data_IF_254371050273
#
_entry.id   IF_254371050273
#
_cell.length_a   1.000
_cell.length_b   1.000
_cell.length_c   1.000
_cell.angle_alpha   90.00
_cell.angle_beta   90.00
_cell.angle_gamma   90.00
#
_symmetry.space_group_name_H-M   'P 1'
#
loop_
_entity.id
_entity.type
_entity.pdbx_description
1 polymer ?
#
# COMPACT_ATOMS: atom_id res chain seq x y z
N UNK A 1 -11.76 -8.44 2.64
CA UNK A 1 -12.00 -9.47 1.54
C UNK A 1 -10.50 -9.85 1.13
N UNK A 2 -10.40 -10.85 1.00
CA UNK A 2 -9.22 -11.76 0.83
C UNK A 2 -9.04 -12.90 -0.29
N UNK A 3 -8.61 -12.64 -1.53
CA UNK A 3 -8.53 -13.60 -2.18
C UNK A 3 -7.04 -14.09 -2.84
N UNK A 4 -6.91 -15.24 -3.07
CA UNK A 4 -5.18 -15.58 -3.21
C UNK A 4 -5.33 -17.10 -4.03
N UNK A 5 -4.82 -17.42 -5.14
CA UNK A 5 -5.09 -17.96 -6.22
C UNK A 5 -4.43 -19.06 -5.82
N UNK A 6 -4.60 -20.42 -5.89
CA UNK A 6 -4.51 -21.96 -5.52
C UNK A 6 -3.17 -22.01 -5.36
N UNK A 7 -2.30 -21.40 -5.95
CA UNK A 7 -0.46 -22.09 -6.60
C UNK A 7 0.31 -20.70 -5.33
N UNK A 8 -0.60 -19.36 -4.95
CA UNK A 8 -0.25 -18.52 -4.40
C UNK A 8 0.75 -17.73 -5.04
N UNK A 9 0.91 -17.66 -6.41
CA UNK A 9 1.22 -16.97 -7.39
C UNK A 9 1.05 -15.03 -6.92
N UNK A 10 -0.15 -15.22 -6.25
CA UNK A 10 -0.70 -13.82 -6.60
C UNK A 10 -1.91 -13.73 -5.63
N UNK A 11 -2.10 -12.43 -4.53
CA UNK A 11 -2.91 -12.02 -3.49
C UNK A 11 -3.93 -10.91 -3.64
N UNK A 12 -5.20 -11.16 -3.50
CA UNK A 12 -5.43 -9.54 -3.37
C UNK A 12 -6.46 -9.34 -2.62
N UNK A 13 -6.75 -8.21 -2.13
CA UNK A 13 -7.46 -8.01 -1.18
C UNK A 13 -7.89 -6.53 -0.67
N UNK A 14 -8.53 -6.35 0.70
CA UNK A 14 -8.41 -5.50 1.51
C UNK A 14 -7.98 -5.01 2.32
N UNK A 15 -7.10 -3.73 2.63
CA UNK A 15 -6.09 -3.34 3.52
C UNK A 15 -6.57 -1.67 4.22
N UNK A 16 -6.47 -2.13 5.46
CA UNK A 16 -6.90 -1.01 6.27
C UNK A 16 -6.21 -0.95 7.34
N UNK A 17 -5.17 0.75 7.80
CA UNK A 17 -4.44 1.20 8.30
C UNK A 17 -5.06 1.91 9.00
N UNK A 18 -4.51 2.71 10.87
CA UNK A 18 -5.18 3.83 11.83
C UNK A 18 -4.00 4.91 10.87
N UNK A 19 -4.13 6.17 11.16
CA UNK A 19 -3.33 6.72 11.47
C UNK A 19 -2.35 6.39 12.43
N UNK A 20 -0.93 7.01 11.92
CA UNK A 20 0.57 7.01 12.68
C UNK A 20 1.45 6.60 11.51
N UNK A 21 3.01 6.58 12.20
CA UNK A 21 3.89 6.47 11.13
C UNK A 21 4.27 5.00 11.23
N UNK A 22 4.20 4.45 10.24
CA UNK A 22 5.42 3.17 10.14
C UNK A 22 6.34 2.85 9.20
N UNK A 23 7.21 1.60 9.13
CA UNK A 23 8.05 1.10 7.89
C UNK A 23 7.67 0.37 7.03
N UNK A 24 7.71 0.43 5.92
CA UNK A 24 6.82 -0.48 4.87
C UNK A 24 8.09 -0.77 4.16
N UNK A 25 7.67 -2.55 3.65
CA UNK A 25 8.35 -3.04 3.33
C UNK A 25 7.96 -4.02 1.70
N UNK A 26 7.86 -3.88 0.85
CA UNK A 26 7.16 -4.46 -0.13
C UNK A 26 7.94 -6.24 -0.89
N UNK A 27 8.02 -7.08 -0.10
CA UNK A 27 8.47 -8.20 -0.58
C UNK A 27 8.18 -8.34 -1.62
N UNK A 28 6.82 -8.56 -2.54
CA UNK A 28 6.37 -8.67 -4.07
C UNK A 28 5.98 -7.34 -4.84
N UNK A 29 5.84 -7.27 -6.32
CA UNK A 29 5.36 -5.71 -6.51
C UNK A 29 3.80 -6.11 -6.13
N UNK A 30 3.34 -4.11 -5.53
CA UNK A 30 1.95 -4.63 -5.44
C UNK A 30 1.45 -3.41 -5.87
N UNK A 31 0.41 -3.64 -6.40
CA UNK A 31 -0.64 -2.59 -7.23
C UNK A 31 -2.07 -1.97 -6.05
N UNK A 32 -2.06 -1.04 -5.83
CA UNK A 32 -2.58 -0.51 -4.85
C UNK A 32 -3.76 0.70 -5.57
N UNK A 33 -5.24 0.40 -4.84
CA UNK A 33 -6.10 1.51 -5.08
C UNK A 33 -6.46 2.19 -3.78
N UNK A 34 -6.35 2.84 -3.23
CA UNK A 34 -6.76 3.72 -2.45
C UNK A 34 -7.83 4.18 -2.44
N UNK A 35 -9.09 3.97 -1.60
CA UNK A 35 -10.61 4.17 -1.43
C UNK A 35 -11.13 5.01 -0.44
N UNK A 36 -10.23 5.40 0.36
CA UNK A 36 -10.66 6.14 1.67
C UNK A 36 -9.34 6.70 2.14
N UNK A 37 -9.35 7.60 2.91
CA UNK A 37 -8.78 7.99 3.94
C UNK A 37 -7.28 8.79 3.44
N UNK A 38 -6.39 9.13 3.84
CA UNK A 38 -5.42 10.15 3.66
C UNK A 38 -3.89 9.94 4.37
N UNK A 39 -2.96 10.16 3.69
CA UNK A 39 -1.76 9.99 3.99
C UNK A 39 -0.30 10.12 3.17
N UNK A 40 0.87 9.76 3.48
CA UNK A 40 1.74 9.56 2.18
C UNK A 40 2.65 9.07 2.88
N UNK A 41 3.58 8.34 1.26
CA UNK A 41 4.37 7.05 1.62
C UNK A 41 6.15 8.16 1.17
N UNK A 42 7.00 7.54 2.22
CA UNK A 42 8.29 8.29 1.72
C UNK A 42 9.13 7.03 1.80
N UNK A 43 9.57 7.18 0.52
CA UNK A 43 10.70 6.20 0.21
C UNK A 43 11.99 6.45 0.90
N UNK A 44 12.98 5.55 1.14
CA UNK A 44 14.26 5.70 1.68
C UNK A 44 15.39 7.08 0.87
N UNK A 45 14.88 7.08 -0.22
CA UNK A 45 15.55 8.28 -0.76
C UNK A 45 15.02 9.64 -0.52
N UNK A 46 13.74 9.39 -0.06
CA UNK A 46 13.19 11.21 0.47
C UNK A 46 12.08 11.01 -0.63
N UNK A 47 11.68 10.48 -1.55
CA UNK A 47 10.23 10.70 -2.19
C UNK A 47 9.15 10.82 -1.84
N UNK A 48 8.32 11.31 -1.77
CA UNK A 48 7.04 11.58 -1.22
C UNK A 48 5.74 11.27 -2.30
N UNK A 49 4.96 10.26 -1.80
CA UNK A 49 3.80 9.73 -2.89
C UNK A 49 2.84 9.92 -1.73
N UNK A 50 1.82 11.10 -1.95
CA UNK A 50 0.43 11.35 -1.09
C UNK A 50 0.00 10.38 -1.73
N UNK A 51 -1.26 9.90 -0.69
CA UNK A 51 -2.20 9.23 -1.33
C UNK A 51 -3.48 9.63 -0.57
N UNK A 52 -4.45 9.26 -1.25
CA UNK A 52 -5.75 9.55 -0.76
C UNK A 52 -7.16 8.83 -1.70
N UNK A 53 -8.63 9.06 -1.28
CA UNK A 53 -9.34 8.12 -1.89
C UNK A 53 -9.60 8.70 -3.45
N UNK A 54 -9.00 7.75 -4.39
CA UNK A 54 -9.10 7.15 -5.91
C UNK A 54 -7.61 7.28 -6.51
N UNK A 55 -6.51 7.19 -5.47
CA UNK A 55 -5.24 7.41 -5.77
C UNK A 55 -4.75 5.47 -6.28
N UNK A 56 -4.20 5.74 -7.44
CA UNK A 56 -3.43 4.54 -7.34
C UNK A 56 -1.74 4.54 -7.21
N UNK A 57 -1.07 3.44 -7.06
CA UNK A 57 -0.15 3.43 -7.13
C UNK A 57 0.52 2.07 -6.99
N UNK A 58 1.89 1.98 -7.74
CA UNK A 58 2.01 0.75 -7.80
C UNK A 58 3.69 0.76 -7.01
N UNK A 59 3.56 -0.33 -6.08
CA UNK A 59 5.11 -0.22 -5.39
C UNK A 59 5.53 -1.80 -6.18
N UNK A 60 6.93 -1.61 -6.36
CA UNK A 60 7.60 -2.60 -7.02
C UNK A 60 8.39 -3.30 -5.85
N UNK A 61 8.75 -4.91 -6.05
CA UNK A 61 8.79 -5.69 -4.78
C UNK A 61 10.53 -4.65 -4.89
N UNK A 62 10.80 -4.72 -3.29
CA UNK A 62 11.54 -4.45 -2.65
C UNK A 62 11.71 -2.83 -2.43
N UNK A 63 10.56 -2.06 -2.77
CA UNK A 63 11.05 -1.25 -2.30
C UNK A 63 10.69 -0.63 -0.87
N UNK A 64 10.88 0.44 0.05
CA UNK A 64 11.22 0.32 1.06
C UNK A 64 11.49 2.08 1.28
N UNK A 65 10.48 2.44 2.57
CA UNK A 65 9.98 3.71 3.04
C UNK A 65 9.58 3.74 4.09
N UNK A 66 8.68 4.66 4.96
CA UNK A 66 7.76 4.78 5.88
C UNK A 66 6.45 5.22 5.14
N UNK A 67 5.28 4.84 6.26
CA UNK A 67 4.03 5.50 5.64
C UNK A 67 3.56 6.28 7.33
N UNK A 68 3.09 7.70 6.52
CA UNK A 68 2.78 8.50 7.87
C UNK A 68 0.75 8.81 6.91
N UNK A 69 0.14 8.17 8.05
CA UNK A 69 -1.02 7.94 8.24
C UNK A 69 -1.80 9.12 8.85
N UNK A 70 -2.92 9.75 8.13
CA UNK A 70 -2.97 11.56 8.69
C UNK A 70 -4.50 10.71 9.05
N UNK A 71 -5.29 9.83 8.26
CA UNK A 71 -6.71 9.46 8.31
C UNK A 71 -6.44 8.41 8.11
N UNK A 72 -7.56 6.86 8.97
CA UNK A 72 -7.97 5.75 8.77
C UNK A 72 -7.68 5.56 7.02
N UNK A 73 -6.78 4.65 6.53
CA UNK A 73 -6.59 4.33 4.98
C UNK A 73 -6.87 3.06 4.74
N UNK A 74 -7.89 3.03 3.78
CA UNK A 74 -8.15 1.59 2.97
C UNK A 74 -7.87 1.80 1.71
N UNK A 75 -7.45 0.46 1.25
CA UNK A 75 -7.19 0.61 -0.39
C UNK A 75 -6.89 -1.35 -0.75
N UNK A 76 -7.46 -1.53 -1.52
CA UNK A 76 -7.67 -2.56 -2.59
C UNK A 76 -6.31 -2.88 -2.87
N UNK A 77 -5.94 -3.63 -2.65
CA UNK A 77 -4.45 -4.31 -3.40
C UNK A 77 -4.27 -5.34 -3.85
N UNK A 78 -3.42 -5.69 -5.01
CA UNK A 78 -2.93 -7.33 -5.97
C UNK A 78 -1.65 -6.87 -5.94
N UNK A 79 -0.61 -8.54 -4.91
CA UNK A 79 0.03 -8.54 -5.07
C UNK A 79 0.39 -9.75 -5.81
N UNK A 80 1.93 -9.81 -6.22
CA UNK A 80 2.25 -10.50 -7.07
C UNK A 80 4.00 -11.05 -7.01
#
# INVERSE_FOLDING_TARGET
ILSQNPDGSSECGLWSCTPGTRKVTFAADEFCHFLSGQGSYFRDDGEEIPVAAGTLVFFPAGWTGISIITQTLTKAFMCR
#
